data_IF_488192602486
#
_entry.id   IF_488192602486
#
_cell.length_a   1.000
_cell.length_b   1.000
_cell.length_c   1.000
_cell.angle_alpha   90.00
_cell.angle_beta   90.00
_cell.angle_gamma   90.00
#
_symmetry.space_group_name_H-M   'P 1'
#
loop_
_entity.id
_entity.type
_entity.pdbx_description
1 polymer ?
#
# COMPACT_ATOMS: atom_id res chain seq x y z
N UNK A 1 40.71 -15.62 6.09
CA UNK A 1 39.68 -14.96 6.07
C UNK A 1 38.05 -15.22 6.05
N UNK A 2 38.02 -16.57 5.22
CA UNK A 2 36.62 -17.14 4.73
C UNK A 2 35.79 -17.40 6.17
N UNK A 3 36.17 -18.68 7.04
CA UNK A 3 35.57 -18.82 7.95
C UNK A 3 34.77 -18.17 9.31
N UNK A 4 35.43 -16.99 9.67
CA UNK A 4 34.57 -15.76 10.08
C UNK A 4 33.46 -15.09 9.54
N UNK A 5 33.31 -15.25 8.30
CA UNK A 5 32.80 -14.62 7.85
C UNK A 5 31.56 -15.32 8.00
N UNK A 6 31.51 -17.09 7.42
CA UNK A 6 30.64 -17.60 7.94
C UNK A 6 29.67 -17.36 8.79
N UNK A 7 30.49 -17.74 9.82
CA UNK A 7 30.12 -17.84 11.49
C UNK A 7 29.46 -16.52 11.44
N UNK A 8 29.69 -15.36 11.29
CA UNK A 8 28.96 -14.24 11.34
C UNK A 8 27.77 -14.18 10.26
N UNK A 9 27.38 -14.61 9.66
CA UNK A 9 26.49 -14.78 8.61
C UNK A 9 25.08 -16.03 9.00
N UNK A 10 25.85 -16.88 9.41
CA UNK A 10 24.90 -17.85 10.37
C UNK A 10 24.69 -17.27 11.60
N UNK A 11 25.77 -16.79 12.08
CA UNK A 11 24.87 -15.88 13.29
C UNK A 11 23.35 -15.22 13.33
N UNK A 12 23.77 -14.32 12.44
CA UNK A 12 22.77 -12.99 11.96
C UNK A 12 21.73 -13.90 11.48
N UNK A 13 21.72 -14.72 10.68
CA UNK A 13 20.72 -15.28 10.00
C UNK A 13 19.71 -16.28 11.27
N UNK A 14 20.61 -16.74 12.39
CA UNK A 14 19.74 -16.93 13.31
C UNK A 14 19.20 -16.09 13.83
N UNK A 15 19.64 -14.71 14.04
CA UNK A 15 18.94 -13.47 14.67
C UNK A 15 17.97 -13.24 14.03
N UNK A 16 17.70 -13.58 12.99
CA UNK A 16 16.89 -12.90 12.21
C UNK A 16 15.43 -13.92 12.09
N UNK A 17 15.82 -15.00 12.25
CA UNK A 17 14.78 -16.34 12.27
C UNK A 17 14.46 -16.48 13.72
N UNK A 18 14.88 -16.09 14.69
CA UNK A 18 14.82 -15.42 16.17
C UNK A 18 13.68 -14.58 16.17
N UNK A 19 13.09 -13.98 15.33
CA UNK A 19 12.75 -13.01 15.42
C UNK A 19 10.98 -12.54 15.66
N UNK A 20 10.22 -12.87 16.10
CA UNK A 20 9.03 -12.69 16.03
C UNK A 20 8.29 -12.93 14.86
N UNK A 21 8.92 -11.88 14.00
CA UNK A 21 7.98 -11.72 12.56
C UNK A 21 8.56 -11.90 11.54
N UNK A 22 9.41 -13.72 11.62
CA UNK A 22 9.97 -14.44 10.88
C UNK A 22 9.27 -15.12 9.86
N UNK A 23 8.43 -15.25 11.27
CA UNK A 23 6.79 -16.66 10.50
C UNK A 23 5.98 -15.38 10.81
N UNK A 24 5.46 -14.80 10.39
CA UNK A 24 4.46 -14.00 10.47
C UNK A 24 3.47 -14.54 9.75
N UNK A 25 2.39 -15.80 10.22
CA UNK A 25 1.77 -16.22 9.15
C UNK A 25 0.19 -15.20 8.47
N UNK A 26 0.08 -15.42 7.11
CA UNK A 26 -0.10 -14.62 6.22
C UNK A 26 -1.94 -14.66 6.54
N UNK A 27 -2.23 -13.70 7.12
CA UNK A 27 -4.30 -13.89 7.56
C UNK A 27 -4.88 -12.96 6.76
N UNK A 28 -4.34 -13.24 4.83
CA UNK A 28 -5.47 -12.50 4.40
C UNK A 28 -6.49 -13.37 3.27
N UNK A 29 -7.58 -12.96 3.61
CA UNK A 29 -8.39 -13.66 2.25
C UNK A 29 -8.67 -12.73 0.98
N UNK A 30 -9.33 -13.02 -0.38
CA UNK A 30 -9.85 -12.44 -1.00
C UNK A 30 -10.96 -11.60 -0.14
N UNK A 31 -11.04 -10.59 -0.37
CA UNK A 31 -12.15 -9.78 -0.09
C UNK A 31 -11.69 -8.41 1.20
N UNK A 32 -10.64 -8.91 2.07
CA UNK A 32 -9.54 -8.43 3.07
C UNK A 32 -9.47 -7.23 2.77
N UNK A 33 -9.37 -6.22 3.32
CA UNK A 33 -8.66 -5.45 3.57
C UNK A 33 -7.60 -4.91 3.98
N UNK A 34 -6.08 -4.66 3.65
CA UNK A 34 -5.02 -4.55 3.65
C UNK A 34 -4.24 -3.09 3.73
N UNK A 35 -3.41 -2.52 4.28
CA UNK A 35 -2.56 -1.45 3.83
C UNK A 35 -1.37 -2.40 3.15
N UNK A 36 -0.71 -1.22 2.36
CA UNK A 36 0.52 -1.49 1.92
C UNK A 36 1.58 -1.06 2.16
N UNK A 37 2.82 -0.86 2.56
CA UNK A 37 3.86 -0.31 2.48
C UNK A 37 4.64 0.58 1.32
N UNK A 38 4.63 1.33 1.24
CA UNK A 38 5.43 2.84 0.82
C UNK A 38 6.67 3.17 1.42
N UNK A 39 7.68 3.10 0.64
CA UNK A 39 8.64 3.92 0.45
C UNK A 39 8.94 5.21 0.23
N UNK A 40 8.93 6.16 0.94
CA UNK A 40 8.90 7.45 -0.27
C UNK A 40 10.04 8.21 0.00
N UNK A 41 10.46 8.61 -1.46
CA UNK A 41 12.28 8.28 -2.15
C UNK A 41 12.41 9.68 -1.08
N UNK A 42 11.42 10.46 -1.27
CA UNK A 42 11.54 12.30 -1.16
C UNK A 42 11.75 12.38 0.39
N UNK A 43 11.44 11.66 1.23
CA UNK A 43 11.68 11.68 2.61
C UNK A 43 13.41 10.88 2.94
N UNK A 44 14.28 12.05 2.19
CA UNK A 44 15.73 11.32 2.26
C UNK A 44 16.54 11.33 3.10
N UNK A 45 16.03 12.01 4.36
CA UNK A 45 16.50 12.04 5.99
C UNK A 45 16.01 10.80 6.61
N UNK A 46 15.72 10.01 6.14
CA UNK A 46 15.32 8.25 6.75
C UNK A 46 15.67 6.91 5.82
N UNK A 47 16.25 6.71 5.21
CA UNK A 47 16.62 5.40 4.38
C UNK A 47 15.48 4.46 4.24
N UNK A 48 14.96 4.08 5.75
CA UNK A 48 14.47 3.00 6.51
C UNK A 48 12.84 2.82 6.95
N UNK A 49 12.74 4.53 6.46
CA UNK A 49 10.99 4.73 6.65
C UNK A 49 10.33 4.38 5.65
N UNK A 50 9.27 3.00 6.21
CA UNK A 50 8.01 2.68 6.09
C UNK A 50 7.08 3.42 6.19
N UNK A 51 6.21 3.60 4.95
CA UNK A 51 4.60 4.46 5.36
C UNK A 51 3.81 3.57 5.38
N UNK A 52 2.89 2.60 5.71
CA UNK A 52 1.66 2.34 5.47
C UNK A 52 0.66 2.89 5.05
N UNK A 53 0.39 2.64 3.47
CA UNK A 53 -0.67 3.05 3.18
C UNK A 53 -2.06 2.39 2.35
N UNK A 54 -3.41 3.68 2.70
CA UNK A 54 -4.53 2.15 2.21
C UNK A 54 -5.45 2.64 3.39
N UNK A 55 -6.54 1.72 3.23
CA UNK A 55 -6.62 0.09 2.82
C UNK A 55 -6.94 0.57 1.27
N UNK A 56 -6.48 -1.52 1.09
CA UNK A 56 -6.26 -1.70 -0.83
C UNK A 56 -7.33 -2.97 -0.11
N UNK A 57 -7.95 -3.30 -1.10
CA UNK A 57 -8.65 -4.58 -0.91
C UNK A 57 -8.10 -5.34 -1.53
N UNK A 58 -7.86 -6.76 -1.24
CA UNK A 58 -7.31 -8.24 -2.04
C UNK A 58 -8.16 -8.82 -2.82
N UNK A 59 -8.10 -8.83 -4.01
CA UNK A 59 -8.50 -9.54 -5.05
C UNK A 59 -8.39 -10.84 -5.81
N UNK A 60 -7.12 -10.95 -5.45
CA UNK A 60 -6.45 -12.73 -5.47
C UNK A 60 -5.08 -12.76 -4.56
N UNK A 61 -5.16 -14.38 -4.42
CA UNK A 61 -4.09 -14.56 -3.50
C UNK A 61 -3.29 -15.76 -4.48
N UNK A 62 -2.04 -15.73 -4.18
CA UNK A 62 -1.42 -16.61 -4.77
C UNK A 62 0.08 -17.19 -3.90
N UNK A 63 0.59 -18.17 -3.60
CA UNK A 63 1.48 -18.85 -3.15
C UNK A 63 2.52 -17.96 -2.35
N UNK A 64 3.35 -16.89 -3.19
CA UNK A 64 4.15 -15.86 -3.00
C UNK A 64 3.83 -14.64 -2.84
N UNK A 65 2.30 -14.39 -3.30
CA UNK A 65 2.08 -12.79 -3.28
C UNK A 65 0.45 -12.80 -3.67
N UNK A 66 0.29 -11.14 -3.35
CA UNK A 66 -1.28 -11.12 -3.65
C UNK A 66 -1.46 -9.87 -4.59
N UNK A 67 -2.74 -10.38 -5.22
CA UNK A 67 -3.12 -9.30 -5.94
C UNK A 67 -4.16 -7.86 -5.11
N UNK A 68 -3.61 -7.16 -4.91
CA UNK A 68 -4.30 -5.85 -4.29
C UNK A 68 -4.68 -4.79 -5.24
N UNK A 69 -6.41 -4.27 -5.06
CA UNK A 69 -6.85 -3.43 -5.51
C UNK A 69 -6.80 -1.82 -4.71
N UNK A 70 -6.41 -0.57 -5.50
CA UNK A 70 -7.04 0.84 -4.73
C UNK A 70 -7.91 1.00 -4.58
N UNK A 71 -8.99 1.22 -3.63
CA UNK A 71 -10.35 1.65 -3.39
C UNK A 71 -10.59 2.43 -4.24
N UNK A 72 -9.48 3.91 -4.74
CA UNK A 72 -10.18 5.29 -5.61
C UNK A 72 -9.76 4.89 -7.00
N UNK A 73 -8.76 4.40 -6.97
CA UNK A 73 -8.44 4.24 -8.59
C UNK A 73 -8.49 3.01 -9.29
N UNK A 74 -9.05 1.65 -8.99
CA UNK A 74 -9.20 0.59 -9.06
C UNK A 74 -8.03 -0.21 -9.56
N UNK A 75 -6.67 0.34 -9.33
CA UNK A 75 -5.49 -0.17 -10.17
C UNK A 75 -5.24 -1.70 -9.02
N UNK A 76 -5.00 -2.15 -10.26
CA UNK A 76 -4.43 -3.70 -9.37
C UNK A 76 -3.10 -3.70 -9.12
N UNK A 77 -2.43 -3.86 -8.13
CA UNK A 77 -0.44 -4.42 -8.18
C UNK A 77 -0.38 -5.62 -6.87
N UNK A 78 0.35 -6.62 -7.80
CA UNK A 78 0.76 -7.97 -7.14
C UNK A 78 1.95 -7.33 -5.86
N UNK A 79 1.73 -7.59 -5.07
CA UNK A 79 2.70 -7.31 -3.38
C UNK A 79 2.97 -8.44 -2.54
N UNK A 80 4.28 -8.41 -2.34
CA UNK A 80 4.66 -9.96 -1.60
C UNK A 80 3.81 -9.17 -0.09
N UNK A 81 3.64 -10.19 0.36
CA UNK A 81 2.80 -10.74 2.04
C UNK A 81 3.57 -9.39 3.09
N UNK A 82 5.10 -9.76 3.44
CA UNK A 82 5.78 -9.14 4.31
C UNK A 82 5.36 -7.03 3.79
N UNK A 83 4.97 -7.20 2.57
CA UNK A 83 4.49 -5.52 2.46
C UNK A 83 2.99 -5.38 2.14
N UNK A 84 2.53 -5.86 3.44
CA UNK A 84 0.91 -6.26 3.58
C UNK A 84 1.06 -6.12 5.28
N UNK A 85 -0.34 -5.40 5.25
CA UNK A 85 -0.81 -5.19 7.20
C UNK A 85 -2.15 -5.48 6.99
N UNK A 86 -2.71 -6.66 7.55
CA UNK A 86 -4.06 -6.67 7.67
C UNK A 86 -4.95 -5.19 8.48
N UNK A 87 -6.15 -4.63 7.82
CA UNK A 87 -6.73 -3.74 8.28
C UNK A 87 -8.32 -3.91 8.60
N UNK A 88 -8.67 -4.61 7.65
CA UNK A 88 -9.96 -5.35 8.05
C UNK A 88 -10.40 -6.35 7.20
N UNK A 89 -11.57 -7.29 7.59
CA UNK A 89 -11.88 -8.35 6.83
C UNK A 89 -13.09 -7.85 5.74
N UNK A 90 -13.29 -8.68 5.05
CA UNK A 90 -14.26 -8.35 3.55
C UNK A 90 -15.72 -7.60 4.12
N UNK A 91 -15.98 -7.50 5.53
CA UNK A 91 -17.34 -6.93 6.09
C UNK A 91 -17.01 -5.04 6.12
N UNK A 92 -16.06 -4.55 5.93
CA UNK A 92 -15.70 -3.17 6.05
C UNK A 92 -16.60 -2.56 5.38
N UNK A 93 -17.64 -1.73 5.71
CA UNK A 93 -17.94 -0.54 4.86
C UNK A 93 -17.25 0.08 4.41
N UNK A 94 -17.24 0.52 3.18
CA UNK A 94 -16.67 1.26 2.34
C UNK A 94 -17.04 2.70 2.17
N UNK A 95 -16.92 3.45 2.89
CA UNK A 95 -17.77 4.90 3.11
C UNK A 95 -17.22 5.55 2.42
N UNK A 96 -17.98 6.64 2.01
CA UNK A 96 -17.65 8.06 1.03
C UNK A 96 -16.04 8.61 1.94
N UNK A 97 -16.26 8.45 3.02
CA UNK A 97 -14.92 9.41 4.12
C UNK A 97 -13.50 8.72 3.84
N UNK A 98 -13.85 6.97 4.14
CA UNK A 98 -12.77 5.98 3.85
C UNK A 98 -12.21 6.30 2.92
N UNK A 99 -13.02 6.58 1.56
CA UNK A 99 -12.98 6.77 -0.12
C UNK A 99 -11.68 8.68 0.09
N UNK A 100 -12.58 9.27 0.93
CA UNK A 100 -11.88 10.35 0.84
C UNK A 100 -10.35 10.52 1.74
N UNK A 101 -10.31 10.03 3.22
CA UNK A 101 -9.12 9.26 3.39
C UNK A 101 -7.93 8.63 2.44
N UNK A 102 -8.44 7.30 1.66
CA UNK A 102 -7.73 6.91 0.86
C UNK A 102 -6.60 7.85 -0.10
N UNK A 103 -7.94 8.55 -0.81
CA UNK A 103 -7.40 9.75 -1.65
C UNK A 103 -6.18 11.05 -0.86
N UNK A 104 -6.25 11.37 -0.21
CA UNK A 104 -5.73 12.17 0.41
C UNK A 104 -4.32 11.70 0.76
N UNK A 105 -3.61 10.20 1.47
CA UNK A 105 -2.65 9.54 1.46
C UNK A 105 -1.66 9.61 0.35
N UNK A 106 -1.98 10.47 -0.58
CA UNK A 106 -0.77 10.93 -1.56
C UNK A 106 -0.13 9.64 -2.39
N UNK A 107 -1.77 8.84 -3.18
CA UNK A 107 -1.25 7.96 -4.59
C UNK A 107 -1.47 9.37 -5.01
N UNK A 108 -0.19 9.53 -6.01
CA UNK A 108 -0.27 10.29 -7.11
C UNK A 108 -1.15 10.29 -7.78
N UNK A 109 -2.06 10.43 -7.81
CA UNK A 109 -3.63 11.65 -8.97
C UNK A 109 -2.54 12.01 -9.83
N UNK A 110 -1.62 11.77 -10.79
CA UNK A 110 -1.29 12.29 -11.48
C UNK A 110 -2.79 12.44 -12.56
N UNK A 111 -2.68 13.69 -12.99
CA UNK A 111 -4.08 14.08 -13.66
C UNK A 111 -3.71 13.41 -15.00
N UNK A 112 -4.42 12.29 -15.65
CA UNK A 112 -3.84 12.47 -16.89
C UNK A 112 -3.83 13.19 -18.07
N UNK A 113 -5.15 13.86 -17.96
CA UNK A 113 -5.55 15.02 -18.61
C UNK A 113 -6.90 15.59 -18.19
N UNK A 114 -6.64 17.55 -18.05
CA UNK A 114 -7.46 18.06 -18.18
C UNK A 114 -8.10 17.90 -18.71
N UNK A 115 -9.80 17.12 -18.78
CA UNK A 115 -10.55 17.14 -20.06
C UNK A 115 -11.25 18.73 -21.00
N UNK A 116 -11.41 19.40 -19.43
CA UNK A 116 -12.64 20.47 -19.89
C UNK A 116 -13.02 21.65 -18.72
N UNK A 117 -12.92 22.48 -18.65
CA UNK A 117 -13.47 23.34 -17.95
C UNK A 117 -14.70 24.32 -18.06
N UNK A 118 -15.26 24.40 -17.27
CA UNK A 118 -16.83 25.26 -17.07
C UNK A 118 -16.87 26.36 -16.06
N UNK A 119 -17.36 27.37 -16.10
CA UNK A 119 -17.63 28.75 -15.34
C UNK A 119 -19.19 28.11 -14.64
N UNK A 120 -19.15 27.97 -12.99
CA UNK A 120 -20.27 27.73 -12.64
C UNK A 120 -20.73 29.40 -12.35
N UNK A 121 -22.24 29.77 -13.17
CA UNK A 121 -22.20 30.94 -12.49
C UNK A 121 -23.27 31.44 -10.90
N UNK A 122 -23.52 29.60 -10.76
CA UNK A 122 -23.96 29.41 -9.49
C UNK A 122 -23.26 29.97 -7.94
N UNK A 123 -22.24 28.88 -8.28
CA UNK A 123 -21.01 28.98 -7.24
C UNK A 123 -19.99 29.89 -7.32
N UNK A 124 -19.60 30.64 -8.37
CA UNK A 124 -18.67 31.88 -9.43
C UNK A 124 -17.36 31.49 -9.24
N UNK A 125 -17.01 29.80 -9.26
CA UNK A 125 -15.81 29.44 -9.48
C UNK A 125 -15.52 28.22 -10.64
N UNK A 126 -14.84 28.33 -11.22
CA UNK A 126 -13.84 27.51 -12.43
C UNK A 126 -14.43 26.13 -11.83
N UNK A 127 -14.90 25.41 -12.74
CA UNK A 127 -14.98 23.60 -12.37
C UNK A 127 -13.83 23.33 -13.43
N UNK A 128 -13.28 22.24 -13.13
CA UNK A 128 -12.31 21.30 -14.47
C UNK A 128 -12.47 20.11 -14.03
N UNK A 129 -12.76 19.46 -15.42
CA UNK A 129 -13.25 18.47 -15.58
C UNK A 129 -11.50 17.72 -16.14
N UNK A 130 -11.45 16.53 -15.31
CA UNK A 130 -9.84 15.65 -15.29
C UNK A 130 -10.53 14.48 -16.18
N UNK A 131 -9.71 13.26 -16.62
CA UNK A 131 -9.43 12.73 -17.55
C UNK A 131 -9.31 11.05 -16.69
#
# INVERSE_FOLDING_TARGET
MHKAVNEVRERQALRYRSRRHYEQPVNFSIGDYVLRSRVDEKLHANKLGVTWVGPYRVTGATEYYFTVEHLVTGKFTNVHPSRLKHYADSSLNVSAELIDHVASQGTLLAVEALADHRYNTSMKVFEIKVK
#
